data_IF_436189682134
#
_entry.id   IF_436189682134
#
_cell.length_a   1.000
_cell.length_b   1.000
_cell.length_c   1.000
_cell.angle_alpha   90.00
_cell.angle_beta   90.00
_cell.angle_gamma   90.00
#
_symmetry.space_group_name_H-M   'P 1'
#
loop_
_entity.id
_entity.type
_entity.pdbx_description
1 polymer ?
#
# COMPACT_ATOMS: atom_id res chain seq x y z
N UNK A 1 9.81 -1.47 11.77
CA UNK A 1 7.78 -1.89 11.32
C UNK A 1 7.51 -2.55 12.38
N UNK A 2 6.27 -2.94 12.63
CA UNK A 2 5.25 -3.74 13.42
C UNK A 2 5.29 -4.87 12.77
N UNK A 3 4.98 -6.45 13.01
CA UNK A 3 5.22 -7.62 12.42
C UNK A 3 3.98 -8.22 13.74
N UNK A 4 2.98 -8.72 12.87
CA UNK A 4 2.39 -9.40 13.73
C UNK A 4 1.54 -10.84 12.85
N UNK A 5 2.22 -11.79 12.96
CA UNK A 5 1.79 -13.20 12.89
C UNK A 5 0.46 -13.30 12.06
N UNK A 6 -0.50 -12.61 13.48
CA UNK A 6 -2.34 -13.34 13.25
C UNK A 6 -2.39 -12.03 12.11
N UNK A 7 -2.01 -11.35 11.40
CA UNK A 7 -2.73 -10.01 10.79
C UNK A 7 -3.08 -9.28 11.65
N UNK A 8 -3.50 -7.89 11.07
CA UNK A 8 -4.26 -6.45 11.70
C UNK A 8 -5.57 -6.95 11.44
N UNK A 9 -6.25 -7.04 12.48
CA UNK A 9 -7.67 -6.89 11.90
C UNK A 9 -8.54 -5.97 12.33
N UNK A 10 -9.57 -5.07 12.49
CA UNK A 10 -10.50 -3.79 12.40
C UNK A 10 -10.33 -3.58 13.80
N UNK A 11 -10.33 -4.59 15.03
CA UNK A 11 -9.57 -3.66 16.20
C UNK A 11 -8.37 -3.15 16.18
N UNK A 12 -7.24 -3.79 15.95
CA UNK A 12 -5.89 -3.33 15.70
C UNK A 12 -5.50 -2.67 14.67
N UNK A 13 -6.23 -2.03 13.72
CA UNK A 13 -6.56 -0.70 12.54
C UNK A 13 -6.84 0.31 13.01
N UNK A 14 -7.91 -0.14 13.63
CA UNK A 14 -9.15 1.39 14.51
C UNK A 14 -7.96 1.86 15.37
N UNK A 15 -7.15 0.79 16.71
CA UNK A 15 -6.56 1.32 17.35
C UNK A 15 -5.00 1.69 16.37
N UNK A 16 -4.61 1.47 15.59
CA UNK A 16 -3.27 1.88 14.68
C UNK A 16 -3.67 3.57 14.27
N UNK A 17 -5.43 3.39 14.02
CA UNK A 17 -5.52 5.11 13.22
C UNK A 17 -5.52 6.21 14.52
N UNK A 18 -6.05 5.81 15.72
CA UNK A 18 -5.83 6.54 16.59
C UNK A 18 -4.81 6.86 17.42
N UNK A 19 -3.84 6.21 17.09
CA UNK A 19 -2.62 6.09 17.99
C UNK A 19 -1.55 7.58 17.02
N UNK A 20 -2.03 7.09 15.39
CA UNK A 20 -1.38 7.90 14.38
C UNK A 20 -2.18 9.04 14.11
N UNK A 21 -3.53 9.02 14.09
CA UNK A 21 -4.31 10.39 13.72
C UNK A 21 -4.89 11.32 14.61
N UNK A 22 -4.43 10.93 15.95
CA UNK A 22 -5.30 11.61 16.70
C UNK A 22 -3.82 11.89 18.01
N UNK A 23 -3.68 10.75 18.62
CA UNK A 23 -2.73 10.96 19.54
C UNK A 23 -1.10 10.98 19.27
N UNK A 24 -0.81 11.21 17.52
CA UNK A 24 0.39 11.15 17.44
C UNK A 24 1.60 10.22 17.97
N UNK A 25 1.06 9.08 18.35
CA UNK A 25 2.08 8.51 18.98
C UNK A 25 2.91 7.48 18.06
N UNK A 26 3.65 6.94 18.55
CA UNK A 26 4.58 5.41 17.85
C UNK A 26 3.95 4.37 17.39
N UNK A 27 4.24 3.60 16.43
CA UNK A 27 4.07 2.31 16.17
C UNK A 27 4.26 1.20 16.99
N UNK A 28 5.87 1.57 17.82
CA UNK A 28 5.94 0.44 18.68
C UNK A 28 5.27 0.34 20.18
N UNK A 29 4.48 1.11 20.09
CA UNK A 29 3.21 0.97 21.13
C UNK A 29 2.18 -0.25 20.93
N UNK A 30 2.06 -0.45 19.87
CA UNK A 30 1.21 -1.57 18.71
C UNK A 30 1.92 -3.19 19.95
N UNK A 31 2.96 -3.47 19.62
CA UNK A 31 3.61 -4.59 20.28
C UNK A 31 3.61 -4.46 21.87
N UNK A 32 2.79 -3.57 22.50
CA UNK A 32 2.86 -3.31 24.18
C UNK A 32 1.49 -3.48 24.36
N UNK A 33 0.35 -3.63 23.39
CA UNK A 33 -1.02 -3.55 23.51
C UNK A 33 -1.51 -5.05 23.07
N UNK A 34 -1.01 -5.14 21.84
CA UNK A 34 -1.25 -6.63 21.38
C UNK A 34 -0.11 -7.39 21.57
N UNK A 35 -0.42 -8.47 22.50
CA UNK A 35 0.50 -9.74 22.56
C UNK A 35 0.71 -10.81 21.48
N UNK A 36 1.99 -11.28 20.82
CA UNK A 36 2.07 -11.66 20.13
C UNK A 36 2.44 -11.02 18.99
N UNK A 37 2.63 -9.77 18.62
CA UNK A 37 3.00 -8.62 17.98
C UNK A 37 4.55 -8.13 18.22
N UNK A 38 5.43 -8.00 17.24
CA UNK A 38 6.63 -7.94 17.18
C UNK A 38 7.25 -6.56 16.53
N UNK A 39 7.64 -5.56 17.60
CA UNK A 39 8.42 -4.28 17.16
C UNK A 39 9.48 -4.65 16.28
N UNK A 40 9.95 -4.26 15.54
CA UNK A 40 11.46 -4.13 14.54
C UNK A 40 11.91 -3.17 14.51
N UNK A 41 12.84 -2.38 15.61
CA UNK A 41 13.19 -1.32 15.49
C UNK A 41 14.16 -0.90 14.19
N UNK A 42 14.37 0.33 13.24
CA UNK A 42 15.29 0.43 12.56
C UNK A 42 15.29 -0.46 11.15
N UNK A 43 14.40 -1.20 10.88
CA UNK A 43 14.02 -1.77 10.27
C UNK A 43 12.89 -2.03 8.60
N UNK A 44 12.90 -2.17 7.50
CA UNK A 44 12.23 -2.46 7.02
C UNK A 44 11.38 -3.62 6.85
N UNK A 45 10.26 -3.91 6.38
CA UNK A 45 9.20 -5.13 6.47
C UNK A 45 9.44 -6.47 4.98
N UNK A 46 10.59 -5.65 4.20
CA UNK A 46 10.88 -6.75 3.29
C UNK A 46 11.60 -8.03 3.11
N UNK A 47 12.25 -8.29 4.25
CA UNK A 47 12.49 -9.51 4.63
C UNK A 47 11.70 -10.86 5.30
N UNK A 48 10.14 -10.31 5.27
CA UNK A 48 9.29 -10.92 5.92
C UNK A 48 8.60 -11.95 4.83
N UNK A 49 8.31 -13.20 5.21
CA UNK A 49 7.54 -13.99 4.19
C UNK A 49 6.16 -13.34 3.81
N UNK A 50 5.69 -13.13 2.47
CA UNK A 50 5.07 -12.96 2.12
C UNK A 50 4.47 -12.75 0.32
N UNK A 51 3.33 -13.30 0.42
CA UNK A 51 2.40 -13.38 -1.33
C UNK A 51 2.66 -12.14 -2.02
N UNK A 52 2.32 -10.83 -1.45
CA UNK A 52 2.14 -9.59 -2.22
C UNK A 52 3.01 -8.51 -0.84
N UNK A 53 3.47 -7.41 -1.75
CA UNK A 53 4.24 -6.55 -1.37
C UNK A 53 3.45 -4.91 -1.63
N UNK A 54 3.37 -4.15 -0.74
CA UNK A 54 2.81 -2.70 -0.59
C UNK A 54 3.38 -2.01 -0.35
N UNK A 55 4.47 -1.15 -0.75
CA UNK A 55 5.18 -0.11 -0.37
C UNK A 55 4.40 1.15 -0.38
N UNK A 56 4.23 1.59 0.58
CA UNK A 56 3.18 2.60 1.00
C UNK A 56 4.08 3.64 2.14
N UNK A 57 4.86 3.88 1.73
CA UNK A 57 5.55 5.06 2.69
C UNK A 57 6.85 5.95 2.47
N UNK A 58 7.69 6.11 1.17
CA UNK A 58 7.97 7.12 0.86
C UNK A 58 8.92 6.59 -0.22
N UNK A 59 9.24 7.49 -1.25
CA UNK A 59 9.99 7.09 -2.25
C UNK A 59 11.38 6.44 -1.50
N UNK A 60 12.24 5.58 -2.66
CA UNK A 60 12.95 4.42 -2.71
C UNK A 60 13.32 3.71 -1.52
N UNK A 61 12.01 3.42 -1.24
CA UNK A 61 11.71 2.77 0.33
C UNK A 61 11.95 1.21 0.00
N UNK A 62 12.19 0.67 -0.77
CA UNK A 62 12.85 -0.53 -1.54
C UNK A 62 13.98 -0.65 -2.59
N UNK A 63 15.27 -0.95 -1.61
CA UNK A 63 16.52 -1.32 -2.78
C UNK A 63 16.16 -2.64 -3.54
N UNK A 64 17.11 -2.86 -4.12
CA UNK A 64 17.75 -3.84 -4.91
C UNK A 64 17.86 -5.12 -4.11
N UNK A 65 18.29 -5.06 -2.88
CA UNK A 65 18.55 -5.86 -1.58
C UNK A 65 17.07 -6.32 -0.95
N UNK A 66 16.60 -5.21 -0.92
CA UNK A 66 15.16 -5.71 -0.50
C UNK A 66 14.26 -6.35 -1.35
N UNK A 67 14.17 -6.18 -2.59
CA UNK A 67 13.47 -6.63 -3.73
C UNK A 67 14.12 -8.13 -3.97
N UNK A 68 15.76 -8.69 -3.89
CA UNK A 68 15.99 -9.77 -3.87
C UNK A 68 15.05 -10.69 -2.21
N UNK A 69 15.56 -10.19 -1.41
CA UNK A 69 14.58 -10.53 -0.25
C UNK A 69 12.86 -10.99 -0.38
N UNK A 70 12.59 -10.17 -0.95
CA UNK A 70 11.22 -10.16 -1.29
C UNK A 70 11.02 -11.55 -2.62
N UNK A 71 11.84 -11.50 -3.61
CA UNK A 71 11.57 -12.43 -4.35
C UNK A 71 12.03 -14.00 -4.36
N UNK A 72 13.12 -14.25 -3.55
CA UNK A 72 13.64 -15.44 -2.11
C UNK A 72 12.54 -15.71 -1.51
N UNK A 73 11.67 -14.83 -0.44
CA UNK A 73 10.58 -14.82 -0.04
C UNK A 73 9.34 -15.76 -0.57
N UNK A 74 9.53 -15.35 -1.90
CA UNK A 74 8.17 -15.97 -2.39
C UNK A 74 7.21 -15.35 -3.31
N UNK A 75 7.17 -13.92 -2.67
CA UNK A 75 6.02 -12.44 -2.96
C UNK A 75 6.13 -12.43 -4.73
N UNK A 76 5.28 -12.82 -5.37
CA UNK A 76 4.92 -12.76 -6.34
C UNK A 76 4.61 -11.44 -6.97
N UNK A 77 3.58 -10.64 -6.10
CA UNK A 77 3.28 -8.96 -6.71
C UNK A 77 3.55 -7.98 -5.70
N UNK A 78 4.43 -7.03 -6.57
CA UNK A 78 4.59 -5.59 -5.89
C UNK A 78 3.67 -4.73 -6.48
N UNK A 79 3.10 -3.75 -5.63
CA UNK A 79 2.21 -2.98 -5.81
C UNK A 79 2.26 -1.47 -5.06
N UNK A 80 2.62 -0.54 -6.21
CA UNK A 80 3.50 1.01 -5.53
C UNK A 80 1.86 2.01 -5.34
N UNK A 81 1.97 2.22 -3.48
CA UNK A 81 1.22 3.22 -3.77
C UNK A 81 1.72 4.38 -3.29
N UNK A 82 2.99 4.56 -2.85
CA UNK A 82 3.94 5.66 -2.98
C UNK A 82 4.34 6.06 -3.78
N UNK A 83 4.70 7.62 -4.02
CA UNK A 83 5.14 7.65 -5.40
C UNK A 83 6.90 7.33 -5.49
N UNK A 84 7.01 6.01 -6.41
CA UNK A 84 8.47 5.93 -6.69
C UNK A 84 9.08 5.62 -5.70
N UNK A 85 8.47 4.10 -5.07
CA UNK A 85 8.84 3.18 -3.55
C UNK A 85 10.63 2.58 -4.27
N UNK A 86 9.99 2.07 -5.46
CA UNK A 86 10.97 1.21 -5.64
C UNK A 86 12.23 2.30 -6.71
N UNK A 87 13.93 1.68 -6.56
CA UNK A 87 14.45 1.96 -6.78
C UNK A 87 14.51 1.43 -8.12
N UNK A 88 15.41 2.25 -9.49
CA UNK A 88 15.22 1.30 -10.55
C UNK A 88 15.73 -0.32 -10.59
N UNK A 89 17.04 -0.46 -10.36
CA UNK A 89 17.38 -1.53 -9.78
C UNK A 89 16.34 -2.41 -9.38
N UNK A 90 15.87 -1.95 -8.33
CA UNK A 90 14.52 -3.16 -7.59
C UNK A 90 13.36 -3.37 -8.88
N UNK A 91 13.05 -2.35 -9.75
CA UNK A 91 12.00 -2.75 -10.66
C UNK A 91 12.28 -3.54 -11.82
N UNK A 92 13.41 -3.48 -12.05
CA UNK A 92 14.39 -4.46 -12.71
C UNK A 92 14.54 -5.38 -12.70
N UNK A 93 14.90 -5.69 -11.31
CA UNK A 93 14.67 -7.55 -10.63
C UNK A 93 13.33 -7.71 -10.63
N UNK A 94 12.34 -7.21 -10.36
CA UNK A 94 10.92 -7.92 -10.70
C UNK A 94 10.05 -7.77 -11.74
N UNK A 95 10.61 -7.48 -12.72
CA UNK A 95 10.00 -7.38 -14.10
C UNK A 95 10.96 -8.71 -14.72
N UNK A 96 11.91 -8.95 -14.40
CA UNK A 96 13.41 -9.98 -15.04
C UNK A 96 12.36 -11.48 -14.11
N UNK A 97 12.20 -11.24 -12.80
CA UNK A 97 11.56 -12.29 -12.20
C UNK A 97 10.13 -13.01 -12.53
N UNK A 98 9.36 -11.89 -13.40
CA UNK A 98 8.04 -11.89 -13.62
C UNK A 98 7.23 -11.57 -12.61
N UNK A 99 7.84 -11.07 -11.76
CA UNK A 99 6.65 -10.70 -10.77
C UNK A 99 5.80 -9.28 -10.99
N UNK A 100 4.24 -10.26 -10.24
CA UNK A 100 2.81 -8.76 -10.82
C UNK A 100 3.17 -7.35 -10.33
N UNK A 101 4.05 -6.42 -11.06
CA UNK A 101 4.32 -5.20 -11.15
C UNK A 101 3.59 -4.01 -11.21
N UNK A 102 2.75 -3.58 -10.10
CA UNK A 102 1.65 -2.44 -9.86
C UNK A 102 2.46 -1.39 -10.22
N UNK A 103 3.22 -0.43 -11.07
CA UNK A 103 3.62 1.12 -11.19
C UNK A 103 2.30 2.11 -10.24
N UNK A 104 3.68 2.47 -9.56
CA UNK A 104 2.87 3.95 -8.79
C UNK A 104 1.69 4.39 -9.58
N UNK A 105 2.15 5.34 -10.80
CA UNK A 105 1.41 6.03 -11.71
C UNK A 105 -0.10 5.47 -11.93
N UNK A 106 -0.19 4.07 -11.60
CA UNK A 106 -1.86 2.86 -11.66
C UNK A 106 -2.36 2.94 -10.45
N UNK A 107 -1.38 2.03 -9.84
CA UNK A 107 -1.59 1.78 -8.62
C UNK A 107 -1.93 2.77 -7.49
N UNK A 108 -1.59 3.64 -7.66
CA UNK A 108 -2.15 4.90 -6.69
C UNK A 108 -2.97 5.74 -7.04
N UNK A 109 -3.34 5.95 -8.43
CA UNK A 109 -4.19 7.29 -9.30
C UNK A 109 -5.47 7.52 -8.35
N UNK A 110 -5.65 6.33 -7.98
CA UNK A 110 -7.34 6.23 -6.91
C UNK A 110 -7.39 7.71 -5.81
N UNK A 111 -6.31 8.05 -5.62
CA UNK A 111 -5.91 9.48 -4.93
C UNK A 111 -6.93 10.83 -5.74
N UNK A 112 -5.82 10.83 -7.01
CA UNK A 112 -6.46 11.48 -8.09
C UNK A 112 -8.20 11.68 -8.93
N UNK A 113 -7.81 9.93 -9.24
CA UNK A 113 -9.84 9.78 -9.32
C UNK A 113 -10.63 10.10 -8.93
N UNK A 114 -10.43 10.23 -7.33
CA UNK A 114 -11.91 10.58 -6.68
C UNK A 114 -11.46 12.16 -6.37
N UNK A 115 -10.12 12.77 -6.09
CA UNK A 115 -10.35 14.47 -6.55
C UNK A 115 -11.17 14.66 -8.32
N UNK A 116 -11.11 14.18 -9.11
CA UNK A 116 -12.10 14.18 -9.75
C UNK A 116 -13.39 14.09 -9.88
N UNK A 117 -13.82 13.13 -9.11
CA UNK A 117 -14.99 12.67 -8.71
C UNK A 117 -15.71 14.13 -7.60
N UNK A 118 -14.93 14.40 -6.79
CA UNK A 118 -14.91 15.45 -6.28
C UNK A 118 -15.59 16.78 -7.21
N UNK A 119 -15.05 17.35 -7.68
CA UNK A 119 -14.65 18.06 -8.82
C UNK A 119 -16.28 18.25 -9.64
N UNK A 120 -16.52 16.93 -9.84
CA UNK A 120 -17.76 16.96 -10.46
C UNK A 120 -19.20 16.74 -9.60
N UNK A 121 -19.26 16.19 -8.32
CA UNK A 121 -19.82 16.78 -7.62
C UNK A 121 -20.00 18.06 -7.05
N UNK A 122 -19.22 18.97 -7.11
CA UNK A 122 -18.96 20.11 -6.93
C UNK A 122 -19.83 21.18 -7.92
N UNK A 123 -19.47 20.53 -9.07
CA UNK A 123 -20.02 21.29 -10.45
C UNK A 123 -22.07 21.07 -10.06
N UNK A 124 -22.22 19.61 -10.21
CA UNK A 124 -23.36 19.06 -10.08
C UNK A 124 -24.35 19.68 -8.66
N UNK A 125 -23.55 20.69 -7.90
CA UNK A 125 -23.87 20.63 -6.57
C UNK A 125 -24.81 19.69 -5.67
N UNK A 126 -24.23 18.60 -6.08
CA UNK A 126 -25.42 17.32 -5.65
C UNK A 126 -23.79 16.09 -4.85
N UNK A 127 -23.88 16.21 -3.63
CA UNK A 127 -23.26 15.09 -2.98
C UNK A 127 -23.34 13.30 -3.03
N UNK A 128 -22.64 13.04 -3.64
CA UNK A 128 -23.06 11.64 -3.68
C UNK A 128 -22.91 10.36 -2.50
N UNK A 129 -23.55 9.87 -1.79
CA UNK A 129 -23.26 8.57 -0.48
C UNK A 129 -22.00 7.95 -1.09
N UNK A 130 -21.12 7.59 0.09
CA UNK A 130 -20.13 6.66 -0.16
C UNK A 130 -20.43 5.60 -0.75
N UNK A 131 -20.63 4.76 -1.05
CA UNK A 131 -21.32 3.76 -1.78
C UNK A 131 -20.94 4.17 -3.19
N UNK A 132 -21.52 4.92 -3.74
CA UNK A 132 -21.94 5.48 -4.98
C UNK A 132 -20.23 6.12 -5.41
N UNK A 133 -19.62 6.76 -4.66
CA UNK A 133 -17.75 7.07 -4.49
C UNK A 133 -17.17 5.88 -4.65
N UNK A 134 -17.52 4.84 -4.12
CA UNK A 134 -16.42 3.62 -4.03
C UNK A 134 -16.80 3.18 -5.35
N UNK A 135 -18.26 2.89 -5.25
CA UNK A 135 -19.08 1.71 -6.49
C UNK A 135 -17.58 2.57 -8.01
N UNK A 136 -17.89 4.00 -7.78
CA UNK A 136 -17.16 4.94 -9.43
C UNK A 136 -15.71 4.50 -9.66
N UNK A 137 -14.91 4.57 -7.78
CA UNK A 137 -13.80 4.53 -8.10
C UNK A 137 -13.36 2.74 -8.34
N UNK A 138 -13.93 2.12 -8.24
CA UNK A 138 -13.77 0.64 -8.64
C UNK A 138 -13.86 0.64 -10.11
N UNK A 139 -14.86 1.47 -10.33
CA UNK A 139 -14.66 1.36 -11.95
C UNK A 139 -13.63 1.96 -12.47
N UNK A 140 -12.91 3.03 -12.58
CA UNK A 140 -11.88 4.23 -12.41
C UNK A 140 -10.89 2.72 -12.64
N UNK A 141 -10.44 2.30 -11.30
CA UNK A 141 -9.24 1.61 -11.28
C UNK A 141 -9.07 0.20 -11.96
N UNK A 142 -10.16 -0.30 -12.06
CA UNK A 142 -11.07 -1.46 -13.39
C UNK A 142 -10.21 -1.13 -14.79
N UNK A 143 -10.97 -0.22 -15.07
CA UNK A 143 -10.35 0.37 -16.19
C UNK A 143 -9.21 0.98 -16.64
N UNK A 144 -8.31 1.44 -15.64
CA UNK A 144 -6.61 1.65 -15.25
C UNK A 144 -6.02 0.25 -15.34
N UNK A 145 -6.31 -0.42 -14.51
CA UNK A 145 -5.61 -2.00 -14.67
C UNK A 145 -6.31 -2.66 -16.34
N UNK A 146 -7.52 -2.11 -16.61
CA UNK A 146 -7.26 -3.06 -18.06
C UNK A 146 -6.42 -2.36 -18.98
N UNK A 147 -6.52 -1.18 -19.66
CA UNK A 147 -5.73 -0.10 -19.91
C UNK A 147 -4.13 -0.19 -20.21
N UNK A 148 -3.45 -0.77 -18.83
CA UNK A 148 -2.34 -0.93 -18.56
C UNK A 148 -2.14 -2.56 -18.42
N UNK A 149 -2.67 -3.32 -19.19
CA UNK A 149 -2.31 -4.76 -19.01
C UNK A 149 -2.54 -4.77 -20.48
N UNK A 150 -3.34 -4.28 -21.40
CA UNK A 150 -3.30 -4.27 -22.68
C UNK A 150 -2.17 -3.66 -23.65
#
# INVERSE_FOLDING_TARGET
>A
FIYDKNGIDEEKLAWVKSVKNVRRGRISEYAKKFRGSKYVGGQRPWGIKCDCAFPCATQNEITGEDARKLIDNGCYLVSEAANMPSVPPAVDLFLEKKILFGPGKAANAGGVATSGLEMSQNSMRLPWPREEVDSRLRHIMSTIFQNAWE
#
